data_IF_180982707745
#
_entry.id   IF_180982707745
#
_cell.length_a   1.000
_cell.length_b   1.000
_cell.length_c   1.000
_cell.angle_alpha   90.00
_cell.angle_beta   90.00
_cell.angle_gamma   90.00
#
_symmetry.space_group_name_H-M   'P 1'
#
loop_
_entity.id
_entity.type
_entity.pdbx_description
1 polymer ?
#
# COMPACT_ATOMS: atom_id res chain seq x y z
N UNK A 1 -41.55 15.83 1.72
CA UNK A 1 -40.55 14.62 0.48
C UNK A 1 -40.13 15.31 -0.63
N UNK A 2 -40.70 16.54 -1.18
CA UNK A 2 -39.73 16.92 -2.10
C UNK A 2 -38.62 17.87 -1.83
N UNK A 3 -38.93 18.81 -0.18
CA UNK A 3 -37.57 19.13 -0.03
C UNK A 3 -36.64 18.30 -0.07
N UNK A 4 -36.69 16.81 0.82
CA UNK A 4 -35.47 16.04 1.08
C UNK A 4 -35.21 15.17 -0.12
N UNK A 5 -35.63 15.51 -1.58
CA UNK A 5 -34.65 15.23 -2.54
C UNK A 5 -33.93 16.30 -3.33
N UNK A 6 -34.38 17.58 -2.84
CA UNK A 6 -34.20 18.78 -3.23
C UNK A 6 -32.32 18.96 -2.34
N UNK A 7 -32.65 18.76 -0.80
CA UNK A 7 -31.13 19.02 0.05
C UNK A 7 -30.64 17.61 0.35
N UNK A 8 -30.75 16.47 -0.88
CA UNK A 8 -29.97 15.46 -0.29
C UNK A 8 -28.35 15.75 -1.23
N UNK A 9 -28.43 16.58 -2.15
CA UNK A 9 -26.71 17.07 -2.86
C UNK A 9 -26.83 18.52 -2.45
N UNK A 10 -27.26 19.26 -2.01
CA UNK A 10 -26.93 20.83 -1.79
C UNK A 10 -27.80 21.21 -0.74
N UNK A 11 -27.20 22.10 0.63
CA UNK A 11 -27.40 22.52 1.85
C UNK A 11 -28.75 23.10 1.00
N UNK A 12 -29.46 23.28 2.61
CA UNK A 12 -30.62 24.27 2.59
C UNK A 12 -30.14 25.43 2.94
N UNK A 13 -30.58 26.83 1.50
CA UNK A 13 -30.01 28.00 1.77
C UNK A 13 -30.83 28.78 3.24
N UNK A 14 -31.51 27.91 3.74
CA UNK A 14 -32.45 28.70 4.93
C UNK A 14 -31.90 28.12 6.18
N UNK A 15 -31.16 27.23 6.21
CA UNK A 15 -30.38 26.52 7.60
C UNK A 15 -29.29 27.60 7.97
N UNK A 16 -29.35 27.57 9.37
CA UNK A 16 -28.18 28.25 10.14
C UNK A 16 -26.96 28.37 9.37
N UNK A 17 -25.92 29.44 9.43
CA UNK A 17 -24.70 28.88 9.07
C UNK A 17 -24.15 28.17 10.40
N UNK A 18 -23.86 27.06 9.76
CA UNK A 18 -22.70 26.27 11.20
C UNK A 18 -21.81 26.81 11.61
N UNK A 19 -21.63 27.60 12.57
CA UNK A 19 -19.80 28.25 12.46
C UNK A 19 -18.91 27.46 13.01
N UNK A 20 -17.97 26.46 12.05
CA UNK A 20 -17.04 25.64 12.56
C UNK A 20 -15.87 26.44 12.17
N UNK A 21 -14.98 26.16 13.50
CA UNK A 21 -13.53 27.23 13.86
C UNK A 21 -13.15 26.72 12.41
N UNK A 22 -12.52 27.89 11.42
CA UNK A 22 -12.14 27.54 10.34
C UNK A 22 -10.70 26.81 10.76
N UNK A 23 -9.29 27.92 11.88
CA UNK A 23 -8.38 27.23 12.31
C UNK A 23 -8.61 25.41 12.68
N UNK A 24 -9.86 24.92 13.42
CA UNK A 24 -9.65 23.71 14.13
C UNK A 24 -10.18 23.01 12.78
N UNK A 25 -10.96 23.28 11.54
CA UNK A 25 -10.90 22.67 10.16
C UNK A 25 -10.17 21.84 9.84
N UNK A 26 -8.95 23.43 9.29
CA UNK A 26 -7.12 23.32 8.87
C UNK A 26 -6.06 22.37 9.55
N UNK A 27 -6.40 22.50 10.89
CA UNK A 27 -6.10 21.45 11.43
C UNK A 27 -6.44 20.22 11.49
N UNK A 28 -7.69 19.69 11.29
CA UNK A 28 -7.89 18.78 10.87
C UNK A 28 -8.14 18.00 9.96
N UNK A 29 -8.08 18.63 8.98
CA UNK A 29 -7.44 18.91 7.35
C UNK A 29 -6.06 18.22 7.37
N UNK A 30 -5.12 18.95 8.13
CA UNK A 30 -4.06 18.89 7.86
C UNK A 30 -3.08 17.32 8.61
N UNK A 31 -3.84 16.90 9.53
CA UNK A 31 -3.78 15.76 10.20
C UNK A 31 -4.26 14.56 9.19
N UNK A 32 -5.08 14.70 8.56
CA UNK A 32 -5.60 13.86 7.70
C UNK A 32 -4.50 13.58 6.52
N UNK A 33 -4.27 14.43 6.17
CA UNK A 33 -2.90 14.47 4.71
C UNK A 33 -1.96 13.62 5.29
N UNK A 34 -1.86 12.83 6.49
CA UNK A 34 -0.72 11.93 6.80
C UNK A 34 -0.96 10.85 6.28
N UNK A 35 -2.36 10.39 6.11
CA UNK A 35 -2.91 9.01 5.61
C UNK A 35 -2.81 8.77 4.11
N UNK A 36 -3.22 9.58 2.68
CA UNK A 36 -2.46 9.47 1.90
C UNK A 36 -0.89 9.80 1.47
N UNK A 37 -0.10 10.47 2.61
CA UNK A 37 1.25 10.67 2.49
C UNK A 37 2.01 9.03 2.45
N UNK A 38 1.27 8.47 3.83
CA UNK A 38 1.67 6.92 4.58
C UNK A 38 1.32 6.40 3.38
N UNK A 39 0.23 6.17 2.43
CA UNK A 39 -0.17 5.16 1.13
C UNK A 39 0.37 5.16 0.45
N UNK A 40 0.96 6.56 -0.28
CA UNK A 40 1.84 7.06 -1.42
C UNK A 40 3.34 6.33 -0.86
N UNK A 41 3.97 6.53 0.30
CA UNK A 41 5.41 5.81 0.65
C UNK A 41 4.95 4.18 0.59
N UNK A 42 3.86 3.43 1.06
CA UNK A 42 3.80 1.99 1.26
C UNK A 42 3.51 1.75 -0.37
N UNK A 43 2.83 2.11 -1.15
CA UNK A 43 2.89 2.19 -2.43
C UNK A 43 4.45 2.52 -3.14
N UNK A 44 4.45 3.51 -2.56
CA UNK A 44 6.54 3.14 -3.26
C UNK A 44 7.09 2.21 -3.02
N UNK A 45 7.36 2.30 -1.98
CA UNK A 45 8.52 0.55 -1.09
C UNK A 45 7.63 -0.45 -1.86
N UNK A 46 6.29 -0.96 -2.23
CA UNK A 46 5.72 -1.92 -2.70
C UNK A 46 5.83 -2.07 -3.86
N UNK A 47 6.10 -1.18 -5.42
CA UNK A 47 6.70 -0.81 -6.29
C UNK A 47 7.97 -1.24 -6.49
N UNK A 48 9.03 -0.87 -5.60
CA UNK A 48 10.04 -1.11 -5.50
C UNK A 48 10.42 -2.44 -4.90
N UNK A 49 9.95 -3.49 -3.99
CA UNK A 49 10.46 -4.54 -3.67
C UNK A 49 10.90 -5.18 -4.87
N UNK A 50 12.47 -5.52 -3.85
CA UNK A 50 13.07 -6.14 -4.73
C UNK A 50 12.89 -7.78 -4.67
N UNK A 51 12.65 -8.68 -6.00
CA UNK A 51 12.48 -10.27 -5.58
C UNK A 51 13.87 -10.93 -5.39
N UNK A 52 13.98 -11.95 -4.83
CA UNK A 52 15.31 -13.01 -4.50
C UNK A 52 15.52 -13.75 -5.93
N UNK A 53 16.72 -13.51 -6.35
CA UNK A 53 17.03 -13.78 -7.39
C UNK A 53 17.89 -15.35 -6.72
N UNK A 54 17.28 -16.57 -6.83
CA UNK A 54 18.23 -17.85 -6.79
C UNK A 54 19.46 -18.19 -7.47
N UNK A 55 20.71 -18.24 -7.39
CA UNK A 55 21.40 -18.74 -8.24
C UNK A 55 21.36 -20.33 -8.23
N UNK A 56 20.62 -21.17 -8.95
CA UNK A 56 20.06 -22.67 -9.62
C UNK A 56 21.74 -23.46 -9.76
N UNK A 57 22.86 -22.91 -10.16
CA UNK A 57 24.38 -23.29 -9.87
C UNK A 57 25.03 -23.55 -8.04
N UNK A 58 24.35 -22.90 -7.50
CA UNK A 58 24.66 -23.25 -6.07
C UNK A 58 23.46 -24.38 -5.51
N UNK A 59 22.75 -24.73 -6.23
CA UNK A 59 22.14 -25.89 -5.52
C UNK A 59 22.53 -27.13 -5.49
N UNK A 60 22.45 -27.56 -3.72
CA UNK A 60 23.36 -28.46 -3.18
C UNK A 60 22.05 -29.26 -2.43
N UNK A 61 21.64 -30.43 -2.57
CA UNK A 61 21.48 -31.57 -2.32
C UNK A 61 21.14 -31.20 -0.67
N UNK A 62 20.19 -31.18 0.50
CA UNK A 62 20.31 -31.17 1.60
C UNK A 62 20.34 -32.79 2.24
N UNK A 63 20.02 -33.34 1.58
CA UNK A 63 19.75 -34.73 1.19
C UNK A 63 18.52 -35.31 2.59
N UNK A 64 17.63 -33.95 2.74
CA UNK A 64 16.38 -34.15 3.38
C UNK A 64 15.61 -33.87 2.50
N UNK A 65 13.73 -34.29 3.15
CA UNK A 65 12.47 -33.96 2.71
C UNK A 65 11.77 -33.46 3.44
N UNK A 66 10.51 -32.86 2.63
CA UNK A 66 9.43 -32.27 3.17
C UNK A 66 8.51 -33.75 3.52
N UNK A 67 7.49 -33.16 4.24
CA UNK A 67 6.36 -33.94 4.50
C UNK A 67 5.88 -34.64 3.43
N UNK A 68 5.95 -33.92 2.28
CA UNK A 68 5.04 -34.87 1.15
C UNK A 68 6.48 -35.52 0.25
N UNK A 69 7.39 -35.77 0.96
CA UNK A 69 8.10 -36.85 0.47
C UNK A 69 8.89 -35.88 -0.73
N UNK A 70 9.27 -34.29 -0.81
CA UNK A 70 9.86 -33.59 -1.87
C UNK A 70 11.54 -33.84 -1.67
N UNK A 71 12.51 -33.79 -1.89
CA UNK A 71 13.91 -33.12 -1.84
C UNK A 71 14.01 -32.02 -1.74
N UNK A 72 14.57 -31.55 -0.52
CA UNK A 72 14.80 -30.15 -0.14
C UNK A 72 16.39 -29.60 -0.90
N UNK A 73 16.06 -28.53 -1.83
CA UNK A 73 17.56 -28.29 -2.08
C UNK A 73 18.21 -26.84 -1.04
N UNK A 74 19.08 -26.42 -1.28
CA UNK A 74 20.02 -25.31 -0.33
C UNK A 74 20.98 -24.52 -1.49
N UNK A 75 19.95 -23.55 -2.10
CA UNK A 75 20.40 -22.74 -3.06
C UNK A 75 20.97 -20.90 -2.55
N UNK A 76 21.80 -20.64 -2.75
CA UNK A 76 22.53 -18.91 -2.79
C UNK A 76 21.34 -17.92 -3.41
N UNK A 77 20.78 -17.45 -2.74
CA UNK A 77 19.99 -16.34 -2.78
C UNK A 77 20.16 -14.81 -2.51
N UNK A 78 20.30 -14.19 -3.65
CA UNK A 78 21.22 -12.74 -3.44
C UNK A 78 19.69 -12.02 -3.84
N UNK A 79 19.64 -11.11 -2.95
CA UNK A 79 18.33 -9.48 -2.90
C UNK A 79 19.47 -8.71 -2.79
N UNK A 80 18.49 -7.41 -3.69
CA UNK A 80 18.99 -6.05 -3.37
C UNK A 80 18.14 -5.18 -2.77
N UNK A 81 18.57 -4.52 -2.07
CA UNK A 81 17.70 -3.71 -1.12
C UNK A 81 16.59 -3.08 -1.51
N UNK A 82 16.46 -1.84 -2.76
CA UNK A 82 16.09 -1.55 -3.67
C UNK A 82 16.16 -2.00 -5.04
N UNK A 83 14.94 -2.38 -5.79
CA UNK A 83 15.27 -2.54 -6.99
C UNK A 83 14.47 -1.57 -7.82
N UNK A 84 15.06 -0.62 -8.49
CA UNK A 84 14.64 0.81 -9.19
C UNK A 84 14.11 0.00 -10.93
N UNK A 85 14.11 -0.92 -10.42
CA UNK A 85 13.44 -1.60 -12.16
C UNK A 85 11.79 -1.40 -12.10
N UNK A 86 11.21 -0.84 -12.80
CA UNK A 86 9.62 -0.56 -12.87
C UNK A 86 9.21 -2.36 -12.84
N UNK A 87 8.44 -2.43 -12.26
CA UNK A 87 8.05 -3.93 -12.71
C UNK A 87 6.85 -3.81 -13.60
N UNK A 88 7.49 -3.65 -14.59
CA UNK A 88 6.65 -3.90 -15.95
C UNK A 88 7.16 -5.38 -16.79
N UNK A 89 5.90 -5.90 -16.25
CA UNK A 89 5.28 -7.56 -17.01
C UNK A 89 6.04 -7.29 -18.58
N UNK A 90 7.34 -8.40 -17.77
CA UNK A 90 7.67 -9.64 -18.59
C UNK A 90 7.65 -10.47 -18.10
#
# INVERSE_FOLDING_TARGET
MIDTIKNLWFRDTKEEAIYINEVAMRIRAGMLLIIPLYMGLTLFDVVYTSSWIVDGNTAVDTYDTDWDDNIIYQVEAIKRTYDYTVQTWL
#
